data_IF_376309778656
#
_entry.id   IF_376309778656
#
_cell.length_a   1.000
_cell.length_b   1.000
_cell.length_c   1.000
_cell.angle_alpha   90.00
_cell.angle_beta   90.00
_cell.angle_gamma   90.00
#
_symmetry.space_group_name_H-M   'P 1'
#
loop_
_entity.id
_entity.type
_entity.pdbx_description
1 polymer ?
#
# COMPACT_ATOMS: atom_id res chain seq x y z
N UNK A 1 -0.87 -13.81 10.88
CA UNK A 1 -1.82 -13.19 10.99
C UNK A 1 -0.34 -12.23 11.58
N UNK A 2 -1.04 -10.97 11.17
CA UNK A 2 0.27 -9.75 11.77
C UNK A 2 0.05 -9.32 12.72
N UNK A 3 0.75 -8.60 13.83
CA UNK A 3 0.37 -8.30 14.62
C UNK A 3 1.04 -6.31 14.50
N UNK A 4 0.40 -5.61 15.66
CA UNK A 4 1.00 -4.06 15.47
C UNK A 4 2.26 -3.68 15.42
N UNK A 5 3.32 -5.19 16.21
CA UNK A 5 4.45 -4.77 16.51
C UNK A 5 5.39 -5.04 15.17
N UNK A 6 4.05 -6.21 14.59
CA UNK A 6 4.92 -6.34 12.92
C UNK A 6 4.92 -5.06 11.63
N UNK A 7 3.74 -4.26 11.95
CA UNK A 7 3.61 -2.81 11.53
C UNK A 7 4.57 -1.93 11.78
N UNK A 8 5.27 -1.48 13.27
CA UNK A 8 6.34 -1.12 13.63
C UNK A 8 7.26 -1.57 13.33
N UNK A 9 7.83 -2.90 13.26
CA UNK A 9 8.88 -3.46 12.28
C UNK A 9 8.95 -2.91 10.84
N UNK A 10 7.60 -2.66 10.43
CA UNK A 10 7.72 -2.84 8.68
C UNK A 10 8.19 -1.13 8.30
N UNK A 11 7.43 -0.40 9.49
CA UNK A 11 7.71 1.16 9.54
C UNK A 11 9.32 1.04 10.11
N UNK A 12 9.82 1.02 10.44
CA UNK A 12 11.27 1.15 10.84
C UNK A 12 11.97 0.59 9.69
N UNK A 13 11.78 -0.61 9.10
CA UNK A 13 12.50 -0.79 7.65
C UNK A 13 12.23 0.10 6.68
N UNK A 14 11.70 0.42 6.64
CA UNK A 14 10.85 1.53 5.24
C UNK A 14 12.21 2.38 5.77
N UNK A 15 12.13 3.32 6.48
CA UNK A 15 12.73 4.32 7.39
C UNK A 15 14.25 4.28 7.06
N UNK A 16 14.51 2.90 8.00
CA UNK A 16 15.90 2.35 7.81
C UNK A 16 16.55 2.36 6.57
N UNK A 17 15.76 1.74 5.32
CA UNK A 17 16.10 1.47 4.05
C UNK A 17 16.31 2.74 2.80
N UNK A 18 15.09 3.67 3.03
CA UNK A 18 15.20 5.19 2.82
C UNK A 18 16.41 6.13 3.55
N UNK A 19 16.66 5.78 4.72
CA UNK A 19 17.99 6.48 5.20
C UNK A 19 19.38 5.82 4.56
N UNK A 20 19.16 4.74 4.36
CA UNK A 20 20.38 3.92 3.73
C UNK A 20 20.99 3.98 1.89
N UNK A 21 19.46 4.73 1.72
CA UNK A 21 19.47 5.02 0.11
C UNK A 21 20.19 6.69 0.04
N UNK A 22 19.49 7.46 1.05
CA UNK A 22 19.64 9.01 1.30
C UNK A 22 21.34 9.19 1.83
N UNK A 23 21.75 8.52 2.56
CA UNK A 23 22.75 8.82 3.13
C UNK A 23 24.09 7.97 2.37
N UNK A 24 23.75 7.12 0.66
CA UNK A 24 24.39 6.61 0.19
C UNK A 24 25.78 7.43 -0.83
N UNK A 25 26.88 7.07 -0.41
CA UNK A 25 27.93 8.11 -1.03
C UNK A 25 27.98 7.41 -2.15
N UNK A 26 28.25 5.71 -2.38
CA UNK A 26 29.19 5.49 -3.67
C UNK A 26 28.61 5.79 -4.91
N UNK A 27 29.21 4.86 -5.93
CA UNK A 27 29.14 5.13 -6.82
C UNK A 27 28.00 4.52 -7.96
N UNK A 28 26.90 3.34 -7.38
CA UNK A 28 25.85 2.95 -7.64
C UNK A 28 24.43 3.50 -7.23
N UNK A 29 23.77 4.40 -7.82
CA UNK A 29 22.51 4.93 -7.31
C UNK A 29 21.34 4.10 -7.41
N UNK A 30 21.56 2.76 -7.68
CA UNK A 30 20.64 1.63 -7.34
C UNK A 30 21.10 1.02 -6.25
N UNK A 31 21.83 0.96 -5.43
CA UNK A 31 22.41 0.11 -4.42
C UNK A 31 21.48 -0.02 -3.30
N UNK A 32 20.43 0.54 -3.27
CA UNK A 32 19.65 0.75 -2.06
C UNK A 32 17.74 0.39 -2.27
N UNK A 33 17.77 0.66 -3.77
CA UNK A 33 16.62 1.29 -4.27
C UNK A 33 15.44 -0.35 -4.17
N UNK A 34 16.26 -1.18 -4.49
CA UNK A 34 15.21 -2.33 -4.41
C UNK A 34 15.03 -3.02 -2.88
N UNK A 35 15.56 -2.73 -2.01
CA UNK A 35 15.42 -2.76 -0.50
C UNK A 35 14.50 -1.88 -0.31
N UNK A 36 14.34 -0.49 -0.34
CA UNK A 36 13.00 0.35 -0.38
C UNK A 36 12.10 -0.15 -0.72
N UNK A 37 12.13 -0.57 -1.92
CA UNK A 37 10.95 -0.96 -2.65
C UNK A 37 10.66 -2.46 -1.92
N UNK A 38 11.25 -3.47 -1.14
CA UNK A 38 10.77 -4.36 -0.52
C UNK A 38 10.00 -4.30 0.88
N UNK A 39 10.88 -3.27 1.60
CA UNK A 39 10.14 -2.60 2.92
C UNK A 39 8.93 -2.17 2.61
N UNK A 40 8.58 -0.89 1.53
CA UNK A 40 7.41 -0.20 1.25
C UNK A 40 6.55 -1.74 0.77
N UNK A 41 6.70 -2.27 0.01
CA UNK A 41 5.39 -3.89 -0.58
C UNK A 41 5.49 -4.46 0.98
N UNK A 42 6.51 -4.71 2.32
CA UNK A 42 5.69 -5.61 3.00
C UNK A 42 5.40 -5.13 4.17
N UNK A 43 5.50 -2.93 4.17
CA UNK A 43 5.45 -2.13 5.15
C UNK A 43 3.39 -1.97 4.13
N UNK A 44 2.98 -1.92 3.39
CA UNK A 44 1.73 -2.24 2.76
C UNK A 44 1.02 -3.28 3.06
N UNK A 45 1.37 -4.59 3.04
CA UNK A 45 0.64 -5.76 3.22
C UNK A 45 0.43 -5.93 5.06
N UNK A 46 1.22 -5.77 5.49
CA UNK A 46 0.87 -5.73 6.69
C UNK A 46 0.07 -4.53 7.55
N UNK A 47 -0.10 -3.29 6.64
CA UNK A 47 -1.07 -2.26 7.59
C UNK A 47 -2.54 -2.65 6.96
N UNK A 48 -2.46 -3.24 5.16
CA UNK A 48 -3.91 -3.57 4.48
C UNK A 48 -4.65 -4.65 5.42
N UNK A 49 -3.60 -6.13 5.94
CA UNK A 49 -3.96 -7.12 6.68
C UNK A 49 -4.40 -6.68 8.22
N UNK A 50 -3.56 -5.61 9.09
CA UNK A 50 -4.61 -5.03 10.19
C UNK A 50 -5.49 -4.63 10.08
N UNK A 51 -5.71 -3.45 9.04
CA UNK A 51 -6.60 -2.69 9.08
C UNK A 51 -8.08 -3.96 8.09
N UNK A 52 -7.97 -4.43 7.59
CA UNK A 52 -8.93 -5.63 7.58
C UNK A 52 -9.13 -6.70 8.99
N UNK A 53 -8.49 -7.28 9.40
CA UNK A 53 -8.46 -7.71 10.49
C UNK A 53 -9.07 -7.06 11.64
N UNK A 54 -9.40 -5.62 11.84
CA UNK A 54 -9.55 -4.73 12.41
C UNK A 54 -8.19 -4.87 13.83
N UNK A 55 -7.61 -4.78 13.49
CA UNK A 55 -6.06 -4.75 14.90
C UNK A 55 -5.29 -3.27 14.97
N UNK A 56 -6.06 -2.20 13.81
CA UNK A 56 -5.50 -0.86 13.77
C UNK A 56 -6.64 -0.01 13.61
N UNK A 57 -6.36 1.29 14.54
CA UNK A 57 -7.75 2.04 14.00
C UNK A 57 -7.49 2.46 12.34
N UNK A 58 -9.28 2.35 12.04
CA UNK A 58 -9.49 2.79 10.98
C UNK A 58 -9.77 4.53 10.50
N UNK A 59 -9.66 4.68 9.69
CA UNK A 59 -10.15 6.15 9.09
C UNK A 59 -11.75 5.95 8.81
N UNK A 60 -12.13 6.91 8.45
CA UNK A 60 -13.48 6.80 7.69
C UNK A 60 -13.05 5.93 6.19
N UNK A 61 -12.38 7.07 5.53
CA UNK A 61 -12.00 6.18 3.79
C UNK A 61 -11.53 4.79 4.06
N UNK A 62 -10.84 3.98 5.27
CA UNK A 62 -10.65 3.19 5.25
C UNK A 62 -11.77 1.98 5.50
N UNK A 63 -12.82 2.42 5.96
CA UNK A 63 -14.28 1.67 6.70
C UNK A 63 -14.76 1.42 5.18
N UNK A 64 -14.53 2.57 4.67
CA UNK A 64 -15.52 2.59 3.26
C UNK A 64 -14.75 1.84 2.64
N UNK A 65 -13.44 1.87 2.40
CA UNK A 65 -12.50 1.00 1.16
C UNK A 65 -12.94 -0.54 1.53
N UNK A 66 -12.82 -0.78 2.77
CA UNK A 66 -13.07 -2.53 3.42
C UNK A 66 -14.41 -3.12 2.99
N UNK A 67 -15.00 -1.88 3.34
CA UNK A 67 -16.90 -2.20 2.96
C UNK A 67 -17.28 -2.81 0.81
N UNK A 68 -16.55 -2.31 0.58
CA UNK A 68 -16.13 -2.18 -1.28
C UNK A 68 -15.00 -3.29 -1.62
N UNK A 69 -14.64 -3.41 -0.79
CA UNK A 69 -13.43 -4.70 -1.27
C UNK A 69 -14.47 -5.93 -0.80
N UNK A 70 -15.21 -6.23 -0.01
CA UNK A 70 -15.53 -6.92 0.84
C UNK A 70 -17.20 -7.24 0.14
N UNK A 71 -17.67 -6.14 -0.22
CA UNK A 71 -18.77 -6.78 -1.29
C UNK A 71 -18.37 -6.42 -2.74
N UNK A 72 -17.76 -6.25 -3.22
CA UNK A 72 -17.03 -6.26 -4.49
C UNK A 72 -15.74 -6.82 -4.84
N UNK A 73 -15.50 -8.25 -3.93
CA UNK A 73 -13.63 -8.64 -4.27
C UNK A 73 -13.47 -9.34 -5.51
N UNK A 74 -14.09 -8.83 -6.98
CA UNK A 74 -13.93 -9.35 -7.91
C UNK A 74 -13.33 -7.86 -8.68
N UNK A 75 -13.44 -6.95 -8.06
CA UNK A 75 -13.23 -5.57 -8.52
C UNK A 75 -11.98 -5.40 -8.97
N UNK A 76 -12.10 -4.90 -10.48
CA UNK A 76 -10.16 -4.71 -10.90
C UNK A 76 -9.96 -3.30 -11.14
N UNK A 77 -9.21 -2.65 -12.13
CA UNK A 77 -8.68 -1.14 -11.93
C UNK A 77 -9.99 -0.64 -13.08
N UNK A 78 -10.35 0.37 -12.69
CA UNK A 78 -11.60 1.45 -13.08
C UNK A 78 -12.85 0.67 -13.03
N UNK A 79 -13.29 -0.26 -12.08
CA UNK A 79 -14.29 -0.90 -11.90
C UNK A 79 -15.00 0.09 -10.78
N UNK A 80 -16.32 1.06 -11.89
CA UNK A 80 -17.59 1.94 -10.80
C UNK A 80 -18.20 1.17 -10.31
N UNK A 81 -18.69 1.38 -8.64
CA UNK A 81 -19.81 0.45 -8.12
C UNK A 81 -20.90 1.31 -7.26
N UNK A 82 -21.73 1.42 -6.59
CA UNK A 82 -22.60 2.05 -6.05
C UNK A 82 -22.42 1.92 -4.71
N UNK A 83 -22.33 2.44 -3.70
CA UNK A 83 -22.39 1.94 -2.65
C UNK A 83 -23.19 3.38 -1.64
N UNK A 84 -24.02 3.25 -0.78
CA UNK A 84 -24.69 4.47 0.26
C UNK A 84 -24.83 5.88 -0.65
N UNK A 85 -25.14 5.30 -1.92
CA UNK A 85 -26.04 6.34 -2.62
C UNK A 85 -24.58 7.32 -3.67
N UNK A 86 -23.50 7.11 -3.08
CA UNK A 86 -22.24 7.52 -3.87
C UNK A 86 -21.64 6.56 -5.23
N UNK A 87 -21.23 7.04 -6.31
CA UNK A 87 -19.97 6.03 -6.73
C UNK A 87 -18.62 6.03 -6.77
N UNK A 88 -18.25 4.98 -6.83
CA UNK A 88 -16.78 5.08 -6.13
C UNK A 88 -16.22 4.03 -7.35
N UNK A 89 -15.12 4.41 -7.92
CA UNK A 89 -14.12 3.88 -8.81
C UNK A 89 -13.08 3.57 -7.88
N UNK A 90 -12.47 1.88 -8.29
CA UNK A 90 -11.36 1.10 -8.19
C UNK A 90 -9.68 1.61 -8.52
N UNK A 91 -9.20 2.28 -8.09
CA UNK A 91 -8.05 2.63 -8.50
C UNK A 91 -7.03 2.31 -8.07
N UNK A 92 -5.52 2.13 -9.07
CA UNK A 92 -4.35 1.48 -8.53
C UNK A 92 -2.80 2.41 -8.88
N UNK A 93 -2.49 2.54 -7.89
CA UNK A 93 -1.26 3.57 -7.98
C UNK A 93 0.17 2.49 -8.00
N UNK A 94 1.45 2.55 -8.36
CA UNK A 94 2.68 2.17 -8.53
C UNK A 94 2.78 2.64 -6.28
N UNK A 95 2.98 1.33 -5.97
CA UNK A 95 3.71 1.46 -4.56
C UNK A 95 4.80 1.25 -4.59
N UNK A 96 5.73 0.89 -5.41
CA UNK A 96 7.27 1.05 -5.76
C UNK A 96 7.68 0.65 -7.13
N UNK A 97 8.55 1.06 -7.67
CA UNK A 97 9.31 0.31 -8.76
C UNK A 97 10.20 -0.31 -8.70
N UNK A 98 10.74 -1.56 -9.50
CA UNK A 98 12.05 -2.12 -9.70
C UNK A 98 13.49 -0.95 -10.55
N UNK A 99 14.49 -1.53 -10.33
CA UNK A 99 15.66 -0.70 -10.91
C UNK A 99 15.43 -0.49 -12.93
N UNK A 100 14.49 -1.68 -13.78
CA UNK A 100 14.35 -1.66 -14.70
C UNK A 100 13.23 -0.34 -14.79
N UNK A 101 12.19 -0.21 -13.79
CA UNK A 101 11.23 1.29 -14.14
C UNK A 101 10.19 0.26 -14.10
N UNK A 102 9.48 -1.32 -14.23
CA UNK A 102 8.58 -1.97 -14.05
C UNK A 102 7.69 -1.45 -12.54
N UNK A 103 6.25 -1.74 -12.18
CA UNK A 103 5.88 -1.71 -10.92
C UNK A 103 6.10 -3.23 -10.28
N UNK A 104 6.37 -2.73 -8.98
CA UNK A 104 7.10 -3.78 -8.53
C UNK A 104 5.54 -4.52 -7.59
N UNK A 105 4.96 -3.48 -7.23
CA UNK A 105 3.74 -3.71 -6.41
C UNK A 105 2.78 -2.58 -6.65
N UNK A 106 1.19 -3.14 -6.45
CA UNK A 106 -0.27 -1.87 -6.98
C UNK A 106 -0.60 -1.70 -5.48
N UNK A 107 -0.75 -0.03 -4.86
CA UNK A 107 -1.38 -0.06 -3.94
C UNK A 107 -2.74 0.33 -4.63
N UNK A 108 -3.83 -0.81 -3.78
CA UNK A 108 -5.35 -0.18 -4.57
C UNK A 108 -5.94 0.65 -3.62
N UNK A 109 -6.59 1.26 -3.80
CA UNK A 109 -7.92 2.12 -3.27
C UNK A 109 -9.21 2.29 -4.03
N UNK A 110 -10.23 3.02 -3.25
CA UNK A 110 -11.24 3.30 -4.15
C UNK A 110 -11.41 5.19 -3.94
N UNK A 111 -12.17 5.31 -4.80
CA UNK A 111 -12.23 6.73 -5.10
C UNK A 111 -13.64 7.20 -5.12
N UNK A 112 -14.35 8.41 -4.67
CA UNK A 112 -15.77 8.92 -5.20
C UNK A 112 -15.89 9.40 -6.62
N UNK A 113 -16.16 8.86 -7.20
CA UNK A 113 -16.25 8.74 -8.56
C UNK A 113 -17.25 10.23 -8.83
N UNK A 114 -16.95 11.55 -9.19
CA UNK A 114 -17.69 12.65 -9.71
C UNK A 114 -18.80 12.56 -10.65
#
# INVERSE_FOLDING_TARGET
MYTVDDLERARAAVANAERRLDDYDGNNPNKHRTEVAEAREHAYRVERALKRDRLIPLTPHDEVELALDEKYPRAGSKTTVEYEGKRYVKTFRPGARSLSGGVRFWIESWAEAS
#
